data_IF_264156507259
#
_entry.id   IF_264156507259
#
_cell.length_a   1.000
_cell.length_b   1.000
_cell.length_c   1.000
_cell.angle_alpha   90.00
_cell.angle_beta   90.00
_cell.angle_gamma   90.00
#
_symmetry.space_group_name_H-M   'P 1'
#
loop_
_entity.id
_entity.type
_entity.pdbx_description
1 polymer ?
#
# COMPACT_ATOMS: atom_id res chain seq x y z
N UNK A 1 -1.55 -2.87 10.58
CA UNK A 1 -3.47 -3.57 10.82
C UNK A 1 -3.28 -5.27 9.60
N UNK A 2 -4.66 -5.84 10.19
CA UNK A 2 -4.48 -7.58 9.96
C UNK A 2 -4.22 -8.29 10.95
N UNK A 3 -3.81 -7.88 12.43
CA UNK A 3 -3.06 -8.90 13.24
C UNK A 3 -4.57 -8.74 14.25
N UNK A 4 -4.60 -9.66 14.76
CA UNK A 4 -5.59 -10.20 16.09
C UNK A 4 -4.50 -11.18 16.64
N UNK A 5 -4.17 -10.27 17.81
CA UNK A 5 -3.82 -10.91 18.51
C UNK A 5 -4.90 -12.26 19.64
N UNK A 6 -5.06 -13.50 19.80
CA UNK A 6 -5.60 -14.18 20.84
C UNK A 6 -5.31 -14.11 22.24
N UNK A 7 -4.39 -14.21 22.11
CA UNK A 7 -3.49 -14.84 23.71
C UNK A 7 -2.25 -13.75 23.27
N UNK A 8 -1.45 -13.34 24.61
CA UNK A 8 -0.21 -13.29 24.78
C UNK A 8 1.18 -13.89 23.97
N UNK A 9 1.91 -13.10 22.99
CA UNK A 9 2.65 -13.53 22.28
C UNK A 9 4.12 -13.65 23.18
N UNK A 10 4.60 -14.65 23.24
CA UNK A 10 5.82 -15.37 23.73
C UNK A 10 6.76 -15.65 22.51
N UNK A 11 7.15 -14.19 22.28
CA UNK A 11 8.01 -13.88 21.19
C UNK A 11 8.50 -12.08 21.51
N UNK A 12 9.68 -12.30 20.61
CA UNK A 12 10.18 -10.84 20.15
C UNK A 12 9.43 -10.03 18.69
N UNK A 13 8.68 -9.05 19.64
CA UNK A 13 8.15 -7.92 17.78
C UNK A 13 9.03 -6.99 17.54
N UNK A 14 9.15 -6.98 16.33
CA UNK A 14 10.17 -5.98 15.55
C UNK A 14 8.94 -5.01 15.25
N UNK A 15 9.19 -3.64 15.58
CA UNK A 15 8.52 -2.34 15.09
C UNK A 15 9.65 -1.52 14.31
N UNK A 16 9.38 -1.74 12.75
CA UNK A 16 9.68 -0.94 12.47
C UNK A 16 10.03 0.45 12.35
N UNK A 17 10.61 1.15 13.08
CA UNK A 17 10.69 2.53 13.09
C UNK A 17 10.93 3.87 12.30
N UNK A 18 11.90 3.28 10.98
CA UNK A 18 12.23 4.23 10.36
C UNK A 18 11.63 4.78 9.57
N UNK A 19 11.67 6.41 10.00
CA UNK A 19 11.04 7.84 9.16
C UNK A 19 12.17 7.78 8.22
N UNK A 20 11.53 9.02 7.25
CA UNK A 20 12.19 10.02 5.98
C UNK A 20 11.39 9.66 4.84
N UNK A 21 11.01 10.48 3.96
CA UNK A 21 10.67 10.51 2.83
C UNK A 21 11.42 11.29 1.91
N UNK A 22 12.64 10.61 0.91
CA UNK A 22 13.64 11.46 -0.09
C UNK A 22 13.27 10.99 -1.36
N UNK A 23 13.64 12.27 -1.73
CA UNK A 23 13.64 12.35 -3.61
C UNK A 23 14.95 11.54 -4.07
N UNK A 24 15.26 10.36 -4.58
CA UNK A 24 16.47 10.07 -4.93
C UNK A 24 16.87 9.84 -6.29
N UNK A 25 15.52 10.34 -7.32
CA UNK A 25 15.92 10.45 -8.49
C UNK A 25 14.70 11.05 -8.62
N UNK A 26 14.71 11.89 -9.89
CA UNK A 26 13.13 13.01 -10.57
C UNK A 26 14.15 12.98 -12.20
N UNK A 27 13.29 12.99 -13.01
CA UNK A 27 12.88 13.61 -14.65
C UNK A 27 11.63 14.36 -14.89
N UNK A 28 11.54 14.52 -16.11
CA UNK A 28 10.22 15.09 -16.50
C UNK A 28 9.10 14.33 -15.83
N UNK A 29 8.97 12.78 -16.25
CA UNK A 29 7.80 12.05 -16.36
C UNK A 29 8.12 11.52 -15.17
N UNK A 30 8.84 10.76 -14.48
CA UNK A 30 8.80 10.20 -13.26
C UNK A 30 9.60 10.77 -12.15
N UNK A 31 9.21 10.09 -10.67
CA UNK A 31 9.98 10.80 -9.86
C UNK A 31 9.85 9.11 -8.45
N UNK A 32 11.53 9.13 -8.29
CA UNK A 32 12.02 8.56 -7.24
C UNK A 32 12.04 8.47 -5.51
N UNK A 33 11.46 8.08 -4.96
CA UNK A 33 10.74 8.33 -3.84
C UNK A 33 11.10 7.11 -2.83
N UNK A 34 12.50 7.31 -1.92
CA UNK A 34 12.65 6.20 -0.85
C UNK A 34 11.92 6.62 0.90
N UNK A 35 11.39 6.03 1.03
CA UNK A 35 10.44 5.66 1.90
C UNK A 35 10.78 4.89 3.32
N UNK A 36 10.89 5.50 4.64
CA UNK A 36 11.03 4.42 5.18
C UNK A 36 9.99 3.48 5.92
N UNK A 37 10.16 2.70 6.16
CA UNK A 37 9.40 1.31 6.48
C UNK A 37 8.51 1.51 7.49
N UNK A 38 9.04 2.73 8.81
CA UNK A 38 7.82 3.09 9.72
C UNK A 38 6.86 4.26 9.71
N UNK A 39 7.23 4.77 8.40
CA UNK A 39 6.50 5.58 7.50
C UNK A 39 4.35 5.23 7.77
N UNK A 40 3.96 6.10 8.43
CA UNK A 40 2.49 5.72 8.38
C UNK A 40 2.08 5.93 6.63
N UNK A 41 1.20 4.53 6.54
CA UNK A 41 1.18 4.88 4.72
C UNK A 41 0.20 5.69 4.28
N UNK A 42 -0.94 6.57 5.17
CA UNK A 42 -1.86 7.08 4.59
C UNK A 42 -0.81 8.89 4.52
N UNK A 43 0.25 8.63 5.47
CA UNK A 43 0.90 10.03 5.55
C UNK A 43 1.96 10.14 4.22
N UNK A 44 2.41 8.89 4.16
CA UNK A 44 3.37 9.27 2.28
C UNK A 44 2.24 9.11 0.89
N UNK A 45 1.10 8.87 0.87
CA UNK A 45 0.13 8.86 0.11
C UNK A 45 -0.22 10.26 -0.18
N UNK A 46 -0.69 10.85 1.28
CA UNK A 46 -0.66 12.46 1.01
C UNK A 46 0.05 13.05 1.17
N UNK A 47 1.56 12.55 1.05
CA UNK A 47 2.80 13.42 0.58
C UNK A 47 2.89 13.73 -0.94
N UNK A 48 2.60 12.18 -1.18
CA UNK A 48 2.81 12.37 -2.71
C UNK A 48 1.56 12.98 -3.78
N UNK A 49 0.56 13.22 -2.84
CA UNK A 49 -0.74 14.20 -3.61
C UNK A 49 -0.37 15.52 -3.04
N UNK A 50 0.10 16.03 -2.70
CA UNK A 50 0.62 17.35 -2.05
C UNK A 50 1.83 17.84 -3.05
N UNK A 51 2.63 16.58 -3.83
CA UNK A 51 3.47 16.99 -4.29
C UNK A 51 3.22 17.20 -5.99
N UNK A 52 2.01 16.93 -6.14
CA UNK A 52 1.25 16.30 -7.42
C UNK A 52 1.71 14.88 -8.17
N UNK A 53 2.42 14.11 -7.16
CA UNK A 53 2.79 12.63 -8.12
C UNK A 53 1.99 11.85 -7.77
N UNK A 54 1.31 10.95 -8.58
CA UNK A 54 0.11 10.29 -8.59
C UNK A 54 1.20 8.33 -8.91
N UNK A 55 0.34 7.94 -8.45
CA UNK A 55 0.23 6.51 -9.10
C UNK A 55 -0.08 5.52 -7.52
N UNK A 56 -0.42 6.46 -6.38
CA UNK A 56 -0.66 5.68 -4.93
C UNK A 56 -1.88 6.42 -4.34
N UNK A 57 -2.51 7.53 -5.26
CA UNK A 57 -3.85 8.01 -4.57
C UNK A 57 -5.17 7.58 -4.18
N UNK A 58 -5.20 5.86 -5.27
CA UNK A 58 -6.17 5.46 -4.57
C UNK A 58 -6.13 4.26 -3.37
N UNK A 59 -5.07 4.47 -2.96
CA UNK A 59 -4.99 3.59 -1.89
C UNK A 59 -4.61 4.75 -1.02
N UNK A 60 -5.42 5.66 -0.88
CA UNK A 60 -5.43 6.79 0.49
C UNK A 60 -6.11 6.03 1.71
N UNK A 61 -6.09 6.67 2.92
CA UNK A 61 -6.81 6.31 4.05
C UNK A 61 -6.72 4.55 4.23
N UNK A 62 -5.47 3.67 3.92
CA UNK A 62 -5.07 2.76 4.33
C UNK A 62 -4.33 2.25 5.44
N UNK A 63 -5.14 1.76 6.67
CA UNK A 63 -3.82 1.86 7.83
C UNK A 63 -2.79 1.07 7.78
N UNK A 64 -1.65 1.47 8.39
CA UNK A 64 -0.68 0.48 8.45
C UNK A 64 0.51 1.35 7.91
N UNK A 65 1.50 1.02 8.13
CA UNK A 65 3.52 1.46 7.02
C UNK A 65 3.83 1.07 5.79
N UNK A 66 4.65 1.80 5.19
CA UNK A 66 5.47 1.31 4.15
C UNK A 66 5.93 0.43 4.11
N UNK A 67 6.41 -0.01 5.08
CA UNK A 67 7.46 -1.20 5.33
C UNK A 67 6.18 -2.88 5.23
N UNK A 68 4.83 -2.37 5.38
CA UNK A 68 3.97 -3.81 5.41
C UNK A 68 3.46 -3.87 4.01
N UNK A 69 3.19 -2.49 2.85
CA UNK A 69 3.49 -2.37 2.00
C UNK A 69 3.45 -3.46 0.42
N UNK A 70 4.94 -3.81 0.31
CA UNK A 70 5.13 -4.82 0.27
C UNK A 70 5.20 -6.45 -0.12
N UNK A 71 4.97 -6.71 1.29
CA UNK A 71 4.72 -7.63 1.87
C UNK A 71 3.58 -8.62 1.73
N UNK A 72 2.21 -7.38 1.67
CA UNK A 72 1.02 -8.00 1.26
C UNK A 72 0.47 -7.52 -0.12
N UNK A 73 1.24 -7.21 -0.95
CA UNK A 73 1.03 -6.28 -1.62
C UNK A 73 0.02 -5.39 -1.62
N UNK A 74 -0.46 -4.46 -0.67
CA UNK A 74 -1.49 -3.26 -0.19
C UNK A 74 -1.92 -3.18 -1.79
N UNK A 75 -3.38 -3.27 -1.53
CA UNK A 75 -4.04 -2.55 -2.99
C UNK A 75 -6.10 -2.31 -2.72
N UNK A 76 -6.32 -1.34 -3.32
CA UNK A 76 -7.56 -1.19 -3.41
C UNK A 76 -7.61 -0.17 -5.04
N UNK A 77 -9.02 0.23 -5.02
CA UNK A 77 -9.92 0.70 -6.64
C UNK A 77 -8.81 0.72 -7.54
N UNK A 78 -8.54 -0.65 -8.04
CA UNK A 78 -7.69 -0.31 -8.52
C UNK A 78 -6.51 -0.81 -9.01
N UNK A 79 -5.65 -0.16 -8.06
CA UNK A 79 -4.45 0.27 -8.22
C UNK A 79 -3.96 -0.90 -7.36
N UNK A 80 -2.23 -1.11 -7.28
CA UNK A 80 -1.51 -2.29 -6.32
C UNK A 80 -0.13 -1.60 -5.90
N UNK A 81 0.15 -1.43 -4.55
CA UNK A 81 1.67 -0.51 -4.53
C UNK A 81 2.52 -1.84 -4.64
N UNK A 82 2.40 -2.68 -5.73
CA UNK A 82 3.69 -3.04 -6.41
C UNK A 82 3.70 -3.06 -7.90
N UNK A 83 2.74 -1.99 -8.07
CA UNK A 83 3.12 -1.77 -9.72
C UNK A 83 4.01 -0.25 -9.48
N UNK A 84 3.99 0.16 -8.02
CA UNK A 84 4.85 1.29 -8.41
C UNK A 84 6.13 1.23 -7.02
N UNK A 85 6.25 0.02 -6.42
CA UNK A 85 7.23 -0.33 -6.17
C UNK A 85 8.46 -0.67 -7.14
N UNK A 86 9.53 0.58 -7.20
CA UNK A 86 10.84 0.30 -7.79
C UNK A 86 12.03 -0.81 -7.15
N UNK A 87 11.95 -0.84 -6.05
CA UNK A 87 12.83 -1.71 -5.22
C UNK A 87 12.80 -1.61 -3.54
N UNK A 88 12.91 -2.81 -2.91
CA UNK A 88 12.52 -2.83 -1.66
C UNK A 88 13.99 -2.91 -0.78
N UNK A 89 14.35 -2.22 0.49
CA UNK A 89 15.53 -2.04 0.97
C UNK A 89 15.66 -3.06 2.39
N UNK A 90 16.26 -3.83 2.71
CA UNK A 90 15.71 -4.83 3.89
C UNK A 90 17.24 -5.22 4.42
N UNK A 91 17.11 -6.12 5.42
CA UNK A 91 17.89 -7.05 6.30
C UNK A 91 17.60 -8.35 6.04
N UNK A 92 18.76 -8.65 5.55
CA UNK A 92 19.07 -9.95 5.42
C UNK A 92 19.07 -10.70 6.70
N UNK A 93 17.83 -11.42 7.25
CA UNK A 93 18.28 -11.84 8.84
C UNK A 93 19.48 -13.08 8.74
N UNK A 94 19.28 -13.82 7.77
CA UNK A 94 19.91 -15.03 7.64
C UNK A 94 21.48 -14.71 7.65
N UNK A 95 21.75 -13.60 7.09
CA UNK A 95 23.25 -13.10 6.73
C UNK A 95 23.72 -11.76 7.53
N UNK A 96 22.91 -11.09 8.22
CA UNK A 96 23.36 -10.19 8.95
C UNK A 96 23.46 -8.94 8.20
N UNK A 97 23.26 -8.84 6.86
CA UNK A 97 24.08 -7.42 6.16
C UNK A 97 22.49 -6.98 5.16
N UNK A 98 22.41 -5.86 4.78
CA UNK A 98 21.95 -4.97 4.35
C UNK A 98 21.85 -5.46 2.45
N UNK A 99 20.51 -5.35 2.33
CA UNK A 99 20.28 -6.28 1.05
C UNK A 99 19.31 -4.85 0.21
N UNK A 100 19.49 -4.86 -1.22
CA UNK A 100 18.32 -4.16 -2.25
C UNK A 100 17.82 -4.94 -3.19
N UNK A 101 16.30 -5.35 -3.25
CA UNK A 101 15.57 -6.30 -3.88
C UNK A 101 14.81 -5.11 -4.68
N UNK A 102 14.92 -5.85 -5.82
CA UNK A 102 14.64 -4.84 -7.34
C UNK A 102 12.97 -5.40 -7.33
N UNK A 103 12.14 -4.17 -7.31
CA UNK A 103 10.40 -4.52 -7.09
C UNK A 103 9.85 -5.97 -8.14
N UNK A 104 10.56 -6.05 -9.28
CA UNK A 104 10.27 -7.21 -10.35
C UNK A 104 10.59 -8.46 -9.19
N UNK A 105 11.76 -8.44 -8.22
CA UNK A 105 11.97 -10.03 -8.02
C UNK A 105 11.10 -10.18 -6.47
N UNK A 106 10.66 -9.26 -6.34
CA UNK A 106 9.36 -9.03 -5.09
C UNK A 106 8.13 -10.31 -5.65
N UNK A 107 7.57 -10.60 -7.09
CA UNK A 107 6.69 -11.26 -6.88
C UNK A 107 5.75 -11.23 -6.92
N UNK A 108 5.64 -9.59 -6.63
CA UNK A 108 3.60 -9.21 -6.64
C UNK A 108 2.80 -10.16 -7.52
N UNK A 109 1.69 -10.71 -6.86
CA UNK A 109 0.59 -10.88 -6.95
C UNK A 109 -1.04 -10.52 -5.89
N UNK A 110 -1.78 -10.72 -6.06
CA UNK A 110 -3.10 -10.02 -6.07
C UNK A 110 -2.75 -10.82 -3.99
N UNK A 111 -2.88 -9.44 -3.39
CA UNK A 111 -2.49 -9.69 -1.89
C UNK A 111 -1.66 -10.91 -1.38
N UNK A 112 -0.53 -10.70 -2.12
CA UNK A 112 0.77 -11.66 -2.07
C UNK A 112 2.14 -11.26 -2.89
N UNK A 113 3.21 -11.62 -2.24
CA UNK A 113 4.21 -10.97 -2.27
C UNK A 113 5.64 -12.03 -2.44
N UNK A 114 6.84 -12.33 -2.76
CA UNK A 114 7.71 -13.09 -2.38
C UNK A 114 7.97 -13.33 -0.81
N UNK A 115 7.83 -12.23 -0.24
CA UNK A 115 7.80 -12.19 1.38
C UNK A 115 7.08 -12.89 2.28
N UNK A 116 5.85 -13.37 1.77
CA UNK A 116 5.11 -14.22 2.15
C UNK A 116 4.80 -15.49 2.15
N UNK A 117 5.82 -16.25 1.03
CA UNK A 117 6.07 -16.99 0.57
C UNK A 117 7.64 -17.31 0.97
N UNK A 118 8.28 -17.93 -0.08
CA UNK A 118 9.48 -18.33 -0.27
C UNK A 118 10.62 -17.54 0.78
N UNK A 119 10.28 -16.00 1.30
CA UNK A 119 10.96 -15.20 1.94
C UNK A 119 10.64 -15.14 2.82
N UNK A 120 9.46 -15.73 3.52
CA UNK A 120 8.81 -15.41 5.28
C UNK A 120 9.73 -15.69 6.19
N UNK A 121 9.61 -14.18 6.67
CA UNK A 121 10.44 -14.49 8.21
C UNK A 121 12.02 -13.96 7.83
N UNK A 122 12.30 -14.17 6.76
CA UNK A 122 13.70 -14.04 6.39
C UNK A 122 14.56 -12.28 5.99
N UNK A 123 13.39 -11.43 5.70
CA UNK A 123 13.65 -10.22 5.49
C UNK A 123 13.28 -9.19 6.64
N UNK A 124 13.99 -8.17 7.09
CA UNK A 124 13.20 -6.50 7.85
C UNK A 124 13.57 -5.99 6.61
N UNK A 125 12.04 -5.46 6.40
CA UNK A 125 12.16 -4.18 5.96
C UNK A 125 12.37 -3.55 6.05
N UNK A 126 13.21 -2.31 5.52
CA UNK A 126 13.82 -1.33 5.84
C UNK A 126 13.26 0.47 5.09
N UNK A 127 13.00 0.32 3.94
CA UNK A 127 12.62 1.09 3.36
C UNK A 127 12.37 0.63 2.04
N UNK A 128 11.38 1.69 1.50
CA UNK A 128 10.95 1.11 0.06
C UNK A 128 10.96 2.30 -0.87
N UNK A 129 11.38 2.16 -2.15
CA UNK A 129 11.67 2.84 -3.37
C UNK A 129 10.60 2.68 -3.99
N UNK A 130 9.36 3.87 -4.28
CA UNK A 130 8.51 3.84 -5.36
C UNK A 130 8.84 4.54 -6.61
N UNK A 131 8.33 4.53 -7.25
CA UNK A 131 7.73 5.06 -8.68
C UNK A 131 6.69 5.74 -9.42
N UNK A 132 7.11 7.07 -8.83
CA UNK A 132 5.35 7.73 -9.16
C UNK A 132 5.56 8.62 -10.30
N UNK A 133 4.03 8.84 -10.82
CA UNK A 133 4.43 9.83 -12.13
C UNK A 133 3.79 11.29 -11.85
N UNK A 134 4.41 11.96 -12.62
CA UNK A 134 4.32 13.00 -12.57
C UNK A 134 3.74 13.90 -13.82
N UNK A 135 2.90 13.06 -14.67
CA UNK A 135 2.08 12.96 -15.38
C UNK A 135 0.80 11.79 -14.82
N UNK A 136 0.17 11.67 -14.15
CA UNK A 136 -0.72 10.47 -13.82
C UNK A 136 -1.66 10.53 -14.86
N UNK A 137 -1.66 9.02 -15.06
CA UNK A 137 -3.33 8.60 -15.57
C UNK A 137 -4.06 8.00 -14.47
N UNK A 138 -5.09 8.45 -14.39
CA UNK A 138 -6.26 8.39 -12.92
C UNK A 138 -7.14 6.74 -13.79
N UNK A 139 -6.77 6.34 -12.29
CA UNK A 139 -7.55 4.97 -12.14
C UNK A 139 -8.94 5.07 -11.88
N UNK A 140 -10.36 5.44 -12.60
CA UNK A 140 -11.50 5.81 -11.25
C UNK A 140 -12.71 4.25 -11.88
N UNK A 141 -12.61 3.32 -12.57
CA UNK A 141 -13.41 2.70 -12.88
C UNK A 141 -13.23 1.24 -11.71
N UNK A 142 -13.07 1.65 -11.05
CA UNK A 142 -13.03 0.55 -9.81
C UNK A 142 -14.07 1.17 -8.83
N UNK A 143 -15.33 0.40 -8.13
CA UNK A 143 -16.04 0.80 -7.54
C UNK A 143 -17.44 1.82 -7.92
N UNK A 144 -17.11 2.84 -6.52
CA UNK A 144 -17.90 3.29 -6.59
C UNK A 144 -17.41 4.86 -6.81
N UNK A 145 -15.58 5.06 -7.30
CA UNK A 145 -14.98 5.97 -6.89
C UNK A 145 -15.85 7.42 -8.26
N UNK A 146 -15.73 6.58 -9.23
CA UNK A 146 -16.16 7.59 -10.60
C UNK A 146 -17.59 8.37 -9.40
N UNK A 147 -18.58 7.33 -9.61
CA UNK A 147 -19.69 8.34 -8.86
C UNK A 147 -19.43 9.36 -7.75
N UNK A 148 -18.56 8.85 -6.75
CA UNK A 148 -18.12 9.95 -5.86
C UNK A 148 -17.54 10.86 -5.85
N UNK A 149 -16.56 10.99 -6.64
CA UNK A 149 -16.22 12.02 -7.29
C UNK A 149 -17.42 13.06 -8.40
N UNK A 150 -17.91 12.34 -9.15
CA UNK A 150 -19.15 13.10 -9.62
C UNK A 150 -19.95 14.04 -8.92
N UNK A 151 -20.54 13.31 -7.45
CA UNK A 151 -21.12 13.78 -6.16
C UNK A 151 -20.09 15.15 -6.14
N UNK A 152 -19.01 14.80 -5.48
CA UNK A 152 -17.79 15.78 -5.25
C UNK A 152 -18.12 17.35 -6.20
N UNK A 153 -18.64 16.80 -7.69
CA UNK A 153 -18.09 17.80 -8.41
C UNK A 153 -16.75 18.07 -8.89
N UNK A 154 -16.63 19.44 -9.56
CA UNK A 154 -15.29 19.63 -9.53
C UNK A 154 -14.31 18.71 -10.67
N UNK A 155 -13.00 18.99 -10.87
CA UNK A 155 -11.64 18.61 -11.56
C UNK A 155 -11.51 16.96 -11.21
N UNK A 156 -11.18 16.21 -11.94
CA UNK A 156 -10.43 15.16 -11.98
C UNK A 156 -9.12 15.80 -11.26
N UNK A 157 -8.42 15.01 -10.20
CA UNK A 157 -7.03 15.75 -9.90
C UNK A 157 -6.59 14.46 -8.94
N UNK A 158 -5.53 14.36 -8.31
CA UNK A 158 -5.12 13.82 -7.08
C UNK A 158 -5.71 14.28 -5.77
N UNK A 159 -5.89 15.34 -5.69
CA UNK A 159 -6.50 15.56 -4.39
C UNK A 159 -8.13 15.27 -4.14
N UNK A 160 -8.99 15.22 -5.11
CA UNK A 160 -10.43 15.30 -5.57
C UNK A 160 -10.22 13.65 -5.21
N UNK A 161 -9.61 12.62 -5.90
CA UNK A 161 -9.08 11.33 -5.93
C UNK A 161 -9.03 10.60 -4.74
N UNK A 162 -8.08 11.41 -3.72
CA UNK A 162 -7.29 10.92 -2.51
C UNK A 162 -9.37 11.22 -1.72
N UNK A 163 -9.65 12.21 -1.54
CA UNK A 163 -10.27 13.02 -1.03
C UNK A 163 -11.72 11.96 -1.05
N UNK A 164 -12.33 11.86 -2.71
CA UNK A 164 -13.58 10.44 -2.85
C UNK A 164 -13.17 9.43 -1.88
N UNK A 165 -12.23 8.57 -2.33
CA UNK A 165 -11.53 7.36 -1.41
C UNK A 165 -11.84 7.69 0.12
N UNK A 166 -11.01 8.61 0.60
CA UNK A 166 -11.36 8.69 1.92
C UNK A 166 -12.38 9.09 2.36
N UNK A 167 -13.81 9.70 1.87
CA UNK A 167 -15.02 9.69 2.01
C UNK A 167 -15.83 8.07 1.87
N UNK A 168 -15.59 7.36 0.88
CA UNK A 168 -15.71 6.02 0.76
C UNK A 168 -15.28 5.28 1.66
N UNK A 169 -14.37 5.16 2.11
CA UNK A 169 -13.89 4.14 3.43
C UNK A 169 -14.38 4.82 4.41
N UNK A 170 -14.51 5.92 5.05
CA UNK A 170 -15.41 6.80 6.17
C UNK A 170 -16.70 5.90 6.09
N UNK A 171 -17.56 5.99 5.05
CA UNK A 171 -18.63 5.47 5.14
C UNK A 171 -18.83 3.83 5.32
N UNK A 172 -17.68 3.08 5.27
CA UNK A 172 -17.87 1.46 5.08
C UNK A 172 -17.48 1.12 6.12
N UNK A 173 -15.90 1.60 6.66
CA UNK A 173 -15.49 1.40 7.83
C UNK A 173 -15.52 2.42 9.51
N UNK A 174 -16.13 1.50 10.10
CA UNK A 174 -15.62 2.20 11.50
C UNK A 174 -14.50 3.26 12.04
N UNK A 175 -14.23 4.07 12.40
CA UNK A 175 -13.24 4.63 13.04
C UNK A 175 -12.67 3.91 14.03
N UNK A 176 -11.32 3.29 14.10
CA UNK A 176 -10.42 2.31 14.78
C UNK A 176 -10.33 3.02 16.03
N UNK A 177 -10.54 4.19 15.96
CA UNK A 177 -10.17 5.09 17.65
C UNK A 177 -11.47 4.50 18.84
N UNK A 178 -12.74 4.67 17.71
CA UNK A 178 -13.79 4.66 18.44
C UNK A 178 -14.59 2.99 18.13
N UNK A 179 -13.75 1.91 17.11
CA UNK A 179 -14.44 0.60 17.18
C UNK A 179 -12.85 0.24 16.62
N UNK A 180 -12.55 -0.89 17.59
CA UNK A 180 -11.71 -1.43 17.35
C UNK A 180 -11.50 -2.64 15.89
N UNK A 181 -10.80 -2.26 14.88
CA UNK A 181 -11.10 -3.45 14.10
C UNK A 181 -9.50 -3.34 13.20
N UNK A 182 -9.97 -5.31 12.58
CA UNK A 182 -8.20 -5.74 11.72
C UNK A 182 -8.52 -5.25 10.45
N UNK A 183 -9.26 -4.47 10.10
CA UNK A 183 -10.42 -4.17 8.74
C UNK A 183 -10.14 -5.07 7.61
N UNK A 184 -9.92 -5.32 6.19
CA UNK A 184 -10.35 -6.82 5.65
C UNK A 184 -9.69 -7.44 5.99
N UNK A 185 -9.89 -8.38 6.86
CA UNK A 185 -9.38 -9.60 7.49
C UNK A 185 -9.11 -10.57 6.21
N UNK A 186 -9.72 -10.99 5.57
CA UNK A 186 -9.97 -11.76 4.81
C UNK A 186 -9.74 -12.11 3.25
N UNK A 187 -8.82 -12.17 2.76
CA UNK A 187 -8.47 -12.52 1.35
C UNK A 187 -9.93 -13.12 0.74
N UNK A 188 -10.06 -12.24 -0.73
CA UNK A 188 -11.44 -12.34 -1.43
C UNK A 188 -10.56 -14.22 -2.24
N UNK A 189 -11.55 -15.29 -2.55
CA UNK A 189 -11.40 -15.96 -2.65
C UNK A 189 -10.89 -15.94 -4.62
N UNK A 190 -10.20 -16.41 -5.06
CA UNK A 190 -10.18 -16.74 -6.66
C UNK A 190 -10.74 -18.24 -6.46
N UNK A 191 -11.93 -18.15 -7.93
CA UNK A 191 -12.71 -19.54 -7.80
C UNK A 191 -12.56 -19.49 -9.60
N UNK A 192 -13.12 -20.57 -9.99
CA UNK A 192 -13.62 -20.53 -11.20
C UNK A 192 -14.63 -19.94 -11.60
N UNK A 193 -15.32 -19.48 -12.67
CA UNK A 193 -16.45 -18.83 -13.25
C UNK A 193 -17.92 -20.25 -12.70
N UNK A 194 -17.73 -20.71 -13.20
CA UNK A 194 -18.67 -21.98 -13.18
C UNK A 194 -18.94 -21.77 -10.72
N UNK A 195 -18.26 -21.55 -10.08
CA UNK A 195 -18.17 -21.69 -9.02
C UNK A 195 -18.96 -20.38 -8.47
N UNK A 196 -18.56 -18.77 -9.48
CA UNK A 196 -18.99 -17.69 -9.01
C UNK A 196 -19.90 -17.49 -9.34
N UNK A 197 -20.72 -18.37 -10.27
CA UNK A 197 -22.02 -17.88 -11.01
C UNK A 197 -22.98 -19.35 -10.22
N UNK A 198 -22.56 -19.57 -9.22
CA UNK A 198 -23.38 -20.42 -8.27
C UNK A 198 -23.79 -19.79 -6.80
N UNK A 199 -23.00 -18.69 -6.83
CA UNK A 199 -23.12 -17.63 -5.66
C UNK A 199 -24.12 -16.94 -5.59
#
# INVERSE_FOLDING_TARGET
>A
SNFLFTEDFTGTVFYPAMQGKEVIKEDEEEVWVRIGAGVEWDDFVAWTVQQGWGGVENLSFIPGHVGAAPVQNVGAYGIEAGERIGRVEAIDLDKAIRVEIAGKDCRFAYRDSIFKREWKNRYIITRVVFRLSKKPEFRLDYGALRSELEKMGGEVNLTNIRQAVIRIRRSKLPDVAEIPNAGSFFKNPVVSREQADRL
#
